data_IF_290742007785
#
_entry.id   IF_290742007785
#
_cell.length_a   1.000
_cell.length_b   1.000
_cell.length_c   1.000
_cell.angle_alpha   90.00
_cell.angle_beta   90.00
_cell.angle_gamma   90.00
#
_symmetry.space_group_name_H-M   'P 1'
#
loop_
_entity.id
_entity.type
_entity.pdbx_description
1 polymer ?
#
# COMPACT_ATOMS: atom_id res chain seq x y z
N UNK A 1 2.07 30.34 -2.06
CA UNK A 1 0.98 29.36 -2.57
C UNK A 1 2.07 27.98 -2.62
N UNK A 2 3.05 27.63 -3.32
CA UNK A 2 4.50 26.85 -3.05
C UNK A 2 3.89 25.77 -1.94
N UNK A 3 4.30 26.55 -0.51
CA UNK A 3 4.32 25.74 0.50
C UNK A 3 2.86 25.32 0.98
N UNK A 4 1.19 26.12 0.80
CA UNK A 4 -0.06 25.33 0.90
C UNK A 4 -0.09 24.22 0.08
N UNK A 5 0.49 23.50 -1.34
CA UNK A 5 0.56 23.06 -2.43
C UNK A 5 1.18 21.78 -1.78
N UNK A 6 2.51 22.05 -1.34
CA UNK A 6 3.42 20.84 -0.79
C UNK A 6 2.33 20.12 0.39
N UNK A 7 1.96 21.06 1.52
CA UNK A 7 1.07 20.28 2.36
C UNK A 7 -0.07 19.51 1.98
N UNK A 8 -0.74 20.42 0.86
CA UNK A 8 -1.89 19.16 0.19
C UNK A 8 -1.51 18.18 -0.15
N UNK A 9 -0.27 18.35 -0.84
CA UNK A 9 0.39 16.96 -0.98
C UNK A 9 0.52 15.61 -0.50
N UNK A 10 1.10 16.37 0.61
CA UNK A 10 1.82 15.20 1.97
C UNK A 10 0.63 14.68 2.39
N UNK A 11 -0.89 15.87 2.66
CA UNK A 11 -2.38 15.40 3.11
C UNK A 11 -2.67 14.97 2.43
N UNK A 12 -3.20 14.51 1.07
CA UNK A 12 -3.90 13.43 0.26
C UNK A 12 -2.82 12.58 -0.23
N UNK A 13 -1.90 12.06 0.13
CA UNK A 13 -1.22 10.88 0.34
C UNK A 13 -2.04 9.94 1.27
N UNK A 14 -2.25 10.47 2.57
CA UNK A 14 -3.58 9.62 3.12
C UNK A 14 -4.48 8.89 2.23
N UNK A 15 -5.51 10.07 1.93
CA UNK A 15 -6.38 9.85 0.84
C UNK A 15 -6.09 8.71 -0.61
N UNK A 16 -4.79 8.83 -1.02
CA UNK A 16 -4.62 7.92 -2.17
C UNK A 16 -4.40 6.54 -1.50
N UNK A 17 -3.78 6.24 -0.12
CA UNK A 17 -3.43 4.94 0.79
C UNK A 17 -4.68 4.01 1.17
N UNK A 18 -5.29 5.55 1.71
CA UNK A 18 -7.00 4.88 1.51
C UNK A 18 -7.94 3.99 0.83
N UNK A 19 -7.72 5.02 -0.18
CA UNK A 19 -8.15 3.96 -1.56
C UNK A 19 -7.77 2.87 -2.30
N UNK A 20 -6.14 2.92 -1.77
CA UNK A 20 -5.66 1.59 -1.74
C UNK A 20 -6.19 0.54 -1.24
N UNK A 21 -5.91 0.69 -0.05
CA UNK A 21 -6.40 -0.19 1.51
C UNK A 21 -8.16 -0.74 1.14
N UNK A 22 -8.90 0.10 0.43
CA UNK A 22 -10.14 -0.27 -0.07
C UNK A 22 -10.20 -0.85 -1.04
N UNK A 23 -9.53 -0.87 -2.17
CA UNK A 23 -9.66 -2.01 -3.33
C UNK A 23 -8.83 -3.60 -2.48
N UNK A 24 -8.25 -3.17 -1.66
CA UNK A 24 -7.39 -4.53 -1.07
C UNK A 24 -8.75 -5.44 0.38
N UNK A 25 -9.45 -4.59 0.79
CA UNK A 25 -10.54 -4.82 1.37
C UNK A 25 -11.73 -5.73 1.22
N UNK A 26 -12.04 -4.85 -0.18
CA UNK A 26 -13.45 -5.40 -1.12
C UNK A 26 -12.57 -6.69 -1.80
N UNK A 27 -11.35 -6.79 -2.30
CA UNK A 27 -11.20 -7.68 -3.19
C UNK A 27 -10.47 -8.94 -2.35
N UNK A 28 -10.02 -9.18 -1.21
CA UNK A 28 -9.54 -10.11 -0.43
C UNK A 28 -9.99 -11.03 -0.64
N UNK A 29 -11.51 -11.21 -0.10
CA UNK A 29 -12.29 -12.21 0.32
C UNK A 29 -12.73 -13.62 -1.05
N UNK A 30 -13.08 -12.83 -1.74
CA UNK A 30 -13.44 -13.17 -3.47
C UNK A 30 -12.30 -13.47 -3.95
N UNK A 31 -11.18 -13.28 -3.74
CA UNK A 31 -9.80 -13.63 -3.97
C UNK A 31 -9.15 -14.38 -3.78
N UNK A 32 -9.47 -14.66 -2.23
CA UNK A 32 -8.92 -16.03 -1.44
C UNK A 32 -9.60 -17.43 -1.92
N UNK A 33 -10.96 -17.10 -2.12
CA UNK A 33 -11.70 -18.11 -2.67
C UNK A 33 -11.30 -18.95 -4.36
N UNK A 34 -11.65 -17.70 -4.78
CA UNK A 34 -10.93 -18.11 -6.47
C UNK A 34 -9.49 -18.62 -6.55
N UNK A 35 -8.91 -18.02 -5.96
CA UNK A 35 -7.44 -18.20 -6.32
C UNK A 35 -6.81 -20.28 -5.16
N UNK A 36 -7.62 -20.34 -4.55
CA UNK A 36 -7.33 -21.41 -3.36
C UNK A 36 -7.18 -22.43 -4.64
N UNK A 37 -8.26 -22.77 -5.53
CA UNK A 37 -8.24 -23.90 -6.66
C UNK A 37 -7.10 -23.98 -7.46
N UNK A 38 -6.54 -22.62 -8.23
CA UNK A 38 -5.19 -22.52 -8.91
C UNK A 38 -3.82 -23.00 -7.81
N UNK A 39 -4.05 -22.83 -6.41
CA UNK A 39 -2.97 -23.13 -5.69
C UNK A 39 -2.61 -24.59 -4.90
N UNK A 40 -3.78 -25.07 -4.93
CA UNK A 40 -4.37 -26.40 -4.52
C UNK A 40 -3.27 -27.57 -5.62
N UNK A 41 -3.22 -27.33 -6.97
CA UNK A 41 -2.94 -28.61 -7.59
C UNK A 41 -1.70 -28.83 -8.23
N UNK A 42 -0.55 -27.33 -8.18
CA UNK A 42 0.82 -27.92 -8.59
C UNK A 42 1.52 -26.78 -7.59
N UNK A 43 1.27 -25.85 -6.90
CA UNK A 43 1.82 -24.64 -6.33
C UNK A 43 3.24 -24.83 -6.01
N UNK A 44 3.98 -23.85 -6.16
CA UNK A 44 5.52 -24.07 -5.66
C UNK A 44 5.08 -23.00 -3.70
N UNK A 45 5.80 -23.67 -3.09
CA UNK A 45 6.04 -23.19 -1.69
C UNK A 45 6.14 -21.79 -1.18
N UNK A 46 6.24 -20.81 -2.09
CA UNK A 46 6.05 -19.29 -2.14
C UNK A 46 4.81 -19.30 -2.69
N UNK A 47 4.10 -19.89 -3.61
CA UNK A 47 2.54 -19.49 -4.08
C UNK A 47 1.78 -20.11 -2.88
N UNK A 48 2.15 -21.00 -1.80
CA UNK A 48 1.00 -21.25 -1.06
C UNK A 48 1.30 -20.36 -0.01
N UNK A 49 2.53 -19.95 0.24
CA UNK A 49 2.70 -18.87 1.68
C UNK A 49 2.01 -17.71 1.21
N UNK A 50 2.18 -16.82 0.00
CA UNK A 50 1.44 -15.99 -0.46
C UNK A 50 -0.29 -15.86 -0.28
N UNK A 51 -0.66 -17.08 -0.78
CA UNK A 51 -2.17 -17.03 -0.95
C UNK A 51 -2.68 -17.57 0.87
N UNK A 52 -1.67 -18.17 1.81
CA UNK A 52 -1.59 -18.28 3.22
C UNK A 52 -2.30 -17.17 3.64
N UNK A 53 -1.23 -15.98 3.50
CA UNK A 53 -1.39 -14.59 4.00
C UNK A 53 -2.49 -13.96 3.41
N UNK A 54 -3.28 -13.89 2.32
CA UNK A 54 -4.56 -13.35 1.79
C UNK A 54 -5.55 -14.08 2.16
N UNK A 55 -5.75 -15.57 2.20
CA UNK A 55 -6.32 -15.88 2.84
C UNK A 55 -6.95 -15.34 4.40
N UNK A 56 -7.85 -14.43 4.98
CA UNK A 56 -8.88 -14.16 5.68
C UNK A 56 -9.97 -13.55 5.11
N UNK A 57 -10.81 -13.21 5.71
CA UNK A 57 -11.92 -12.26 5.29
C UNK A 57 -12.04 -10.84 5.82
N UNK A 58 -12.31 -10.23 4.88
CA UNK A 58 -12.63 -8.78 4.57
C UNK A 58 -12.81 -7.98 6.29
N UNK A 59 -13.27 -8.28 7.17
CA UNK A 59 -13.30 -7.88 8.57
C UNK A 59 -11.59 -8.04 9.17
N UNK A 60 -11.43 -9.29 8.94
CA UNK A 60 -10.23 -9.10 9.61
C UNK A 60 -8.77 -8.61 8.87
N UNK A 61 -9.00 -8.70 7.28
CA UNK A 61 -7.90 -7.79 7.30
C UNK A 61 -8.27 -6.10 7.27
N UNK A 62 -9.83 -5.75 7.34
CA UNK A 62 -10.04 -3.88 7.49
C UNK A 62 -9.26 -3.85 9.02
N UNK A 63 -9.24 -4.46 10.14
CA UNK A 63 -8.57 -4.43 11.25
C UNK A 63 -7.38 -4.39 10.93
N UNK A 64 -6.54 -4.69 10.78
CA UNK A 64 -5.34 -4.94 10.42
C UNK A 64 -4.72 -3.35 9.64
N UNK A 65 -5.60 -2.97 8.66
CA UNK A 65 -5.07 -1.77 7.65
C UNK A 65 -5.49 -1.02 8.50
N UNK A 66 -6.61 -0.82 9.05
CA UNK A 66 -6.87 0.54 10.44
C UNK A 66 -5.71 0.83 11.25
N UNK A 67 -4.76 -0.14 11.37
CA UNK A 67 -3.48 0.08 12.19
C UNK A 67 -2.63 0.71 11.61
N UNK A 68 -2.45 0.28 10.46
CA UNK A 68 -1.70 0.47 9.30
C UNK A 68 -1.51 2.06 8.57
N UNK A 69 -2.99 2.73 8.27
CA UNK A 69 -3.60 3.58 8.00
C UNK A 69 -3.61 4.86 9.38
N UNK A 70 -3.58 3.97 10.53
CA UNK A 70 -3.36 5.25 11.84
C UNK A 70 -1.68 5.11 11.92
N UNK A 71 -1.06 4.25 11.87
CA UNK A 71 0.42 4.36 11.54
C UNK A 71 1.06 5.76 10.88
N UNK A 72 0.51 5.06 9.61
CA UNK A 72 0.85 6.39 8.41
C UNK A 72 0.04 7.77 8.75
N UNK A 73 -0.87 7.76 9.12
CA UNK A 73 -1.59 9.36 9.39
C UNK A 73 -0.95 9.87 10.26
N UNK A 74 -0.27 9.32 11.25
CA UNK A 74 0.38 9.63 12.04
C UNK A 74 2.05 10.02 11.92
N UNK A 75 2.95 9.30 11.14
CA UNK A 75 3.92 9.79 10.19
C UNK A 75 3.66 11.32 9.32
N UNK A 76 2.35 10.87 8.81
CA UNK A 76 2.35 12.40 7.77
C UNK A 76 2.27 13.60 8.52
N UNK A 77 0.99 13.28 9.70
CA UNK A 77 1.01 14.51 10.75
C UNK A 77 2.18 15.04 10.91
N UNK A 78 3.51 14.24 11.87
CA UNK A 78 4.46 14.50 11.80
C UNK A 78 5.48 15.10 11.33
N UNK A 79 5.16 15.19 9.83
CA UNK A 79 6.05 15.60 8.30
C UNK A 79 5.22 17.02 8.22
N UNK A 80 4.13 17.12 8.26
CA UNK A 80 3.28 18.71 8.57
C UNK A 80 3.86 19.55 9.54
N UNK A 81 3.70 19.07 10.54
CA UNK A 81 4.18 19.43 11.71
C UNK A 81 5.73 20.56 12.02
N UNK A 82 6.55 19.02 11.10
CA UNK A 82 7.93 19.63 11.34
C UNK A 82 8.36 19.52 9.75
N UNK A 83 7.69 20.24 8.66
CA UNK A 83 8.19 20.09 7.47
C UNK A 83 9.92 20.09 7.17
N UNK A 84 10.38 21.56 7.66
CA UNK A 84 11.68 21.81 7.37
C UNK A 84 12.61 20.77 8.52
N UNK A 85 12.39 20.25 8.98
CA UNK A 85 12.89 19.18 9.83
C UNK A 85 13.51 17.99 9.25
N UNK A 86 15.14 18.01 9.54
CA UNK A 86 15.69 16.67 8.63
C UNK A 86 14.84 15.54 9.25
N UNK A 87 14.92 15.42 10.65
CA UNK A 87 14.73 14.17 11.13
C UNK A 87 13.16 13.63 10.53
N UNK A 88 12.68 14.42 10.32
CA UNK A 88 10.81 13.96 10.00
C UNK A 88 10.72 13.85 8.29
N UNK A 89 11.91 14.42 7.41
CA UNK A 89 12.02 14.09 6.11
C UNK A 89 12.34 13.13 5.93
N UNK A 90 13.61 12.36 7.24
CA UNK A 90 14.01 11.09 6.81
C UNK A 90 13.13 10.37 6.94
N UNK A 91 12.34 10.56 8.29
CA UNK A 91 11.01 9.40 8.81
C UNK A 91 10.43 9.29 7.14
N UNK A 92 9.79 10.10 6.73
CA UNK A 92 8.86 10.38 6.14
C UNK A 92 9.22 9.49 4.63
N UNK A 93 10.23 10.16 4.12
CA UNK A 93 10.97 9.07 3.00
C UNK A 93 11.34 7.88 2.82
N UNK A 94 11.65 7.60 4.35
CA UNK A 94 11.76 6.15 4.67
C UNK A 94 10.22 5.17 4.55
N UNK A 95 9.51 6.05 4.80
CA UNK A 95 8.26 5.41 4.67
C UNK A 95 7.67 5.75 3.02
N UNK A 96 7.18 6.59 2.49
CA UNK A 96 7.16 6.42 1.07
C UNK A 96 8.18 5.26 0.34
N UNK A 97 9.15 5.04 0.79
CA UNK A 97 10.14 3.80 0.14
C UNK A 97 9.30 2.68 0.30
N UNK A 98 9.06 2.49 1.54
CA UNK A 98 8.27 1.34 2.36
C UNK A 98 7.22 1.35 1.57
N UNK A 99 6.69 2.22 1.21
CA UNK A 99 5.16 1.84 0.38
C UNK A 99 5.58 1.64 -0.95
N UNK A 100 6.14 2.39 -1.82
CA UNK A 100 6.72 1.70 -3.11
C UNK A 100 7.31 -0.13 -3.17
N UNK A 101 8.19 0.03 -1.69
CA UNK A 101 8.27 -1.65 -1.82
C UNK A 101 6.77 -2.55 -1.70
N UNK A 102 6.12 -1.60 -0.95
CA UNK A 102 4.85 -2.52 -0.62
C UNK A 102 3.97 -2.44 -1.81
N UNK A 103 4.05 -1.76 -3.63
CA UNK A 103 3.42 -1.92 -4.26
C UNK A 103 4.14 -2.78 -5.14
N UNK A 104 5.17 -2.94 -4.86
CA UNK A 104 6.38 -3.70 -5.80
C UNK A 104 6.03 -5.39 -5.67
N UNK A 105 5.72 -5.68 -3.98
CA UNK A 105 4.89 -6.44 -3.78
C UNK A 105 3.70 -7.18 -4.08
N UNK A 106 2.90 -6.53 -4.85
CA UNK A 106 1.56 -6.58 -5.09
C UNK A 106 1.90 -6.82 -6.64
N UNK A 107 2.92 -6.56 -7.31
CA UNK A 107 2.96 -6.58 -9.13
C UNK A 107 3.80 -8.18 -8.81
N UNK A 108 4.66 -8.43 -7.75
CA UNK A 108 5.99 -9.63 -7.50
C UNK A 108 4.44 -10.15 -7.16
N UNK A 109 3.59 -10.13 -6.40
CA UNK A 109 2.70 -11.56 -6.17
C UNK A 109 1.46 -12.08 -7.59
N UNK A 110 1.21 -11.41 -8.32
CA UNK A 110 0.56 -11.08 -9.26
C UNK A 110 1.48 -11.65 -10.49
N UNK A 111 2.43 -11.32 -10.86
CA UNK A 111 3.00 -12.15 -11.18
C UNK A 111 3.64 -13.98 -11.18
N UNK A 112 3.54 -13.52 -10.08
CA UNK A 112 4.24 -15.06 -9.26
C UNK A 112 2.62 -15.98 -8.86
N UNK A 113 1.72 -15.50 -9.03
CA UNK A 113 0.42 -16.52 -9.22
C UNK A 113 -0.26 -16.47 -10.11
N UNK A 114 0.01 -15.70 -11.21
CA UNK A 114 -0.51 -15.68 -12.65
C UNK A 114 -2.04 -15.52 -12.05
N UNK A 115 -2.14 -14.46 -11.27
CA UNK A 115 -3.58 -13.72 -10.80
C UNK A 115 -3.50 -12.29 -10.60
N UNK A 116 -4.34 -11.67 -10.71
CA UNK A 116 -4.53 -10.57 -10.18
C UNK A 116 -4.07 -10.84 -8.51
N UNK A 117 -3.71 -9.48 -7.95
CA UNK A 117 -3.69 -9.55 -6.06
C UNK A 117 -4.51 -8.64 -6.05
N UNK A 118 -5.26 -8.54 -4.90
CA UNK A 118 -5.75 -7.46 -4.21
C UNK A 118 -5.01 -5.98 -3.90
N UNK A 119 -5.60 -5.08 -4.62
CA UNK A 119 -4.54 -3.46 -4.26
C UNK A 119 -3.32 -3.12 -5.65
N UNK A 120 -3.56 -4.33 -6.68
CA UNK A 120 -2.52 -4.30 -7.83
C UNK A 120 -3.08 -3.04 -8.85
N UNK A 121 -4.20 -2.76 -8.49
CA UNK A 121 -4.71 -1.60 -10.01
C UNK A 121 -4.38 -0.55 -9.36
N UNK A 122 -5.11 -0.06 -7.91
CA UNK A 122 -4.23 1.10 -6.93
C UNK A 122 -3.31 1.06 -7.00
N UNK A 123 -2.18 0.13 -6.76
CA UNK A 123 -0.62 -0.38 -6.21
C UNK A 123 0.10 0.74 -7.77
N UNK A 124 -0.09 0.11 -8.85
CA UNK A 124 -0.17 0.59 -10.19
C UNK A 124 -0.31 1.74 -10.83
N UNK A 125 -1.55 1.81 -10.84
CA UNK A 125 -2.23 3.21 -11.39
C UNK A 125 -2.21 4.52 -10.21
N UNK A 126 -2.39 4.25 -8.98
CA UNK A 126 -2.50 5.38 -8.04
C UNK A 126 -1.05 5.93 -6.97
N UNK A 127 -1.50 4.75 -6.47
CA UNK A 127 -0.31 4.97 -5.06
C UNK A 127 1.47 5.25 -5.95
N UNK A 128 1.39 4.31 -6.78
CA UNK A 128 3.14 4.69 -7.59
C UNK A 128 3.77 5.90 -8.14
N UNK A 129 2.34 6.14 -9.04
CA UNK A 129 2.65 7.82 -9.50
C UNK A 129 2.85 8.82 -8.72
N UNK A 130 1.82 8.34 -7.39
CA UNK A 130 1.91 9.73 -6.40
C UNK A 130 2.56 9.82 -5.57
N UNK A 131 3.27 8.57 -5.30
CA UNK A 131 4.35 8.28 -4.52
C UNK A 131 5.54 8.64 -5.65
N UNK A 132 5.94 8.82 -6.34
CA UNK A 132 6.87 9.28 -7.15
C UNK A 132 7.22 10.59 -6.99
N UNK A 133 5.57 11.18 -8.08
CA UNK A 133 5.30 12.19 -7.89
C UNK A 133 5.96 13.40 -6.21
N UNK A 134 5.65 12.87 -4.96
CA UNK A 134 5.79 13.13 -3.64
C UNK A 134 7.69 13.06 -3.18
N UNK A 135 7.99 11.97 -3.78
CA UNK A 135 9.04 11.78 -3.57
C UNK A 135 10.05 13.17 -4.61
N UNK A 136 9.62 13.55 -5.80
CA UNK A 136 10.19 14.58 -6.46
C UNK A 136 10.11 15.73 -6.19
N UNK A 137 8.93 16.10 -5.23
CA UNK A 137 8.20 17.23 -4.79
C UNK A 137 8.96 17.78 -2.90
N UNK A 138 9.85 16.57 -2.67
CA UNK A 138 10.57 16.66 -1.39
C UNK A 138 11.58 16.38 -1.60
N UNK A 139 12.45 16.06 -2.54
CA UNK A 139 13.89 15.68 -2.93
C UNK A 139 14.62 17.28 -3.67
#
# INVERSE_FOLDING_TARGET
>A
MFQLELYNAIWLFVVIFMLHDFEEIIAVEKWAKRTESRITGNSNRISKKIWQFWNVNSYSFAKRDVFIFLTMSIITFIKIQNLESLWSSILYLSFLIFVLIHNVAHVLQTWLLKTYTPGLYTAVFLVTPYTIYLLDRLT
#
